data_IF_781425713982
#
_entry.id   IF_781425713982
#
_cell.length_a   1.000
_cell.length_b   1.000
_cell.length_c   1.000
_cell.angle_alpha   90.00
_cell.angle_beta   90.00
_cell.angle_gamma   90.00
#
_symmetry.space_group_name_H-M   'P 1'
#
loop_
_entity.id
_entity.type
_entity.pdbx_description
1 polymer ?
#
# COMPACT_ATOMS: atom_id res chain seq x y z
N UNK A 1 -6.29 8.94 -17.99
CA UNK A 1 -6.84 9.78 -16.87
C UNK A 1 -5.59 9.48 -15.38
N UNK A 2 -4.93 10.16 -14.74
CA UNK A 2 -4.56 9.22 -13.35
C UNK A 2 -6.10 9.45 -12.53
N UNK A 3 -5.78 8.12 -11.88
CA UNK A 3 -6.94 8.11 -10.85
C UNK A 3 -5.31 7.91 -9.01
N UNK A 4 -6.27 8.41 -8.09
CA UNK A 4 -5.39 8.07 -6.82
C UNK A 4 -6.80 8.08 -5.55
N UNK A 5 -6.88 7.28 -4.75
CA UNK A 5 -7.37 7.29 -3.29
C UNK A 5 -7.77 8.38 -2.65
N UNK A 6 -8.57 8.97 -2.40
CA UNK A 6 -9.01 10.65 -1.64
C UNK A 6 -7.75 11.16 -0.70
N UNK A 7 -7.51 9.83 -0.07
CA UNK A 7 -5.95 10.18 1.76
C UNK A 7 -4.76 10.65 0.71
N UNK A 8 -4.00 10.12 -0.50
CA UNK A 8 -3.18 10.26 -1.22
C UNK A 8 -3.57 11.74 -2.16
N UNK A 9 -4.91 11.85 -2.93
CA UNK A 9 -4.94 13.09 -3.57
C UNK A 9 -4.02 14.36 -3.19
N UNK A 10 -3.89 14.89 -2.29
CA UNK A 10 -3.79 16.24 -1.72
C UNK A 10 -2.32 16.02 -1.69
N UNK A 11 -1.17 14.95 -1.18
CA UNK A 11 -0.10 14.72 -1.63
C UNK A 11 0.85 14.71 -2.62
N UNK A 12 0.13 14.18 -3.47
CA UNK A 12 0.02 14.13 -5.15
C UNK A 12 0.52 15.07 -6.22
N UNK A 13 -0.88 15.93 -5.25
CA UNK A 13 -1.01 17.19 -6.23
C UNK A 13 0.33 17.98 -5.67
N UNK A 14 0.72 18.11 -4.65
CA UNK A 14 2.15 19.10 -4.38
C UNK A 14 3.24 18.29 -4.21
N UNK A 15 3.38 17.06 -5.25
CA UNK A 15 4.39 16.33 -5.37
C UNK A 15 5.01 15.74 -4.08
N UNK A 16 4.74 15.65 -3.01
CA UNK A 16 5.20 15.22 -1.65
C UNK A 16 5.12 13.16 -1.15
N UNK A 17 6.18 12.91 -0.61
CA UNK A 17 6.12 11.60 -0.58
C UNK A 17 6.66 11.02 1.04
N UNK A 18 5.98 11.60 2.30
CA UNK A 18 6.00 11.53 3.21
C UNK A 18 6.39 9.71 3.71
N UNK A 19 6.99 9.47 4.53
CA UNK A 19 7.63 7.94 4.46
C UNK A 19 6.94 7.51 5.70
N UNK A 20 6.28 8.06 6.37
CA UNK A 20 5.55 7.42 7.72
C UNK A 20 6.96 6.62 8.72
N UNK A 21 6.34 5.37 9.17
CA UNK A 21 7.69 4.87 9.92
C UNK A 21 8.38 3.69 9.62
N UNK A 22 10.11 4.39 9.45
CA UNK A 22 10.82 2.80 8.64
C UNK A 22 11.39 1.97 9.53
N UNK A 23 10.97 0.69 9.30
CA UNK A 23 11.36 -0.20 10.32
C UNK A 23 12.68 -0.49 11.42
N UNK A 24 13.73 -0.15 10.06
CA UNK A 24 15.09 -0.23 10.51
C UNK A 24 15.80 0.87 11.14
N UNK A 25 14.89 2.05 11.22
CA UNK A 25 15.57 3.18 11.67
C UNK A 25 14.21 3.96 12.49
N UNK A 26 13.52 3.00 14.03
CA UNK A 26 12.96 3.31 14.54
C UNK A 26 13.77 4.89 15.29
N UNK A 27 14.59 4.85 15.41
CA UNK A 27 15.09 6.37 16.33
C UNK A 27 15.84 7.57 15.74
N UNK A 28 15.51 7.48 14.01
CA UNK A 28 15.82 8.48 13.08
C UNK A 28 14.47 9.49 14.25
N UNK A 29 14.86 10.64 14.48
CA UNK A 29 13.91 11.68 15.13
C UNK A 29 12.79 12.15 13.93
N UNK A 30 11.67 12.94 14.51
CA UNK A 30 10.93 13.48 13.25
C UNK A 30 11.77 14.39 12.55
N UNK A 31 12.72 15.14 13.59
CA UNK A 31 13.32 15.96 12.43
C UNK A 31 14.44 15.72 11.59
N UNK A 32 14.96 14.91 11.91
CA UNK A 32 15.36 14.09 10.43
C UNK A 32 14.84 13.72 9.15
N UNK A 33 13.46 12.73 9.62
CA UNK A 33 13.20 12.22 8.41
C UNK A 33 12.62 13.38 7.23
N UNK A 34 11.95 14.59 7.42
CA UNK A 34 11.43 15.49 6.58
C UNK A 34 13.20 15.66 5.68
N UNK A 35 13.90 15.72 6.10
CA UNK A 35 15.30 15.72 5.27
C UNK A 35 15.48 14.53 4.04
N UNK A 36 14.97 13.43 4.65
CA UNK A 36 15.20 12.50 4.12
C UNK A 36 14.30 12.62 2.66
N UNK A 37 13.07 12.65 3.63
CA UNK A 37 11.72 13.13 2.43
C UNK A 37 12.32 13.71 1.27
N UNK A 38 12.84 15.26 1.27
CA UNK A 38 13.23 16.04 0.73
C UNK A 38 14.18 15.57 -0.71
N UNK A 39 15.10 14.40 0.01
CA UNK A 39 16.39 14.32 -0.56
C UNK A 39 15.66 12.97 -1.68
N UNK A 40 14.57 12.30 -1.10
CA UNK A 40 14.15 11.08 -2.06
C UNK A 40 12.81 11.86 -3.13
N UNK A 41 12.44 12.65 -2.32
CA UNK A 41 11.19 13.59 -3.67
C UNK A 41 11.35 14.35 -4.08
N UNK A 42 12.39 13.95 -5.46
CA UNK A 42 11.95 14.76 -6.51
C UNK A 42 10.60 14.11 -7.31
N UNK A 43 9.35 14.20 -7.03
CA UNK A 43 8.11 13.63 -7.59
C UNK A 43 7.68 14.99 -8.26
N UNK A 44 7.16 15.07 -9.66
CA UNK A 44 6.53 16.06 -10.26
C UNK A 44 5.19 15.94 -9.50
N UNK A 45 5.06 17.21 -8.99
CA UNK A 45 3.20 17.58 -8.38
C UNK A 45 2.37 17.24 -9.84
N UNK A 46 1.71 16.59 -9.39
CA UNK A 46 0.80 16.22 -10.32
C UNK A 46 -1.10 15.82 -9.24
N UNK A 47 -1.67 16.42 -10.17
CA UNK A 47 -2.95 16.79 -10.04
C UNK A 47 -4.28 15.50 -10.60
N UNK A 48 -4.86 14.61 -9.53
CA UNK A 48 -5.83 13.27 -10.16
C UNK A 48 -6.70 13.86 -11.38
N UNK A 49 -6.96 13.36 -12.17
CA UNK A 49 -8.22 13.57 -13.06
C UNK A 49 -9.38 12.91 -12.33
N UNK A 50 -8.93 11.44 -11.45
CA UNK A 50 -10.07 10.65 -10.95
C UNK A 50 -9.90 10.73 -8.86
N UNK A 51 -10.71 11.23 -8.43
CA UNK A 51 -10.64 10.79 -6.67
C UNK A 51 -11.57 9.15 -6.97
N UNK A 52 -10.83 8.11 -5.98
CA UNK A 52 -11.50 6.81 -5.66
C UNK A 52 -11.80 6.39 -4.29
N UNK A 53 -12.58 6.16 -3.87
CA UNK A 53 -12.62 5.36 -2.65
C UNK A 53 -12.97 4.20 -2.48
N UNK A 54 -13.27 3.66 -1.30
CA UNK A 54 -12.95 1.94 -1.33
C UNK A 54 -14.25 1.16 -2.09
N UNK A 55 -14.35 0.20 -2.61
CA UNK A 55 -15.00 -0.47 -3.42
C UNK A 55 -15.83 0.57 -4.63
N UNK A 56 -15.49 1.39 -5.41
CA UNK A 56 -15.50 2.21 -6.37
C UNK A 56 -15.01 1.09 -7.75
N UNK A 57 -16.37 1.38 -8.58
CA UNK A 57 -16.15 -0.01 -9.96
C UNK A 57 -15.58 0.82 -10.87
N UNK A 58 -15.15 0.03 -11.46
CA UNK A 58 -14.11 0.64 -12.77
C UNK A 58 -14.41 0.50 -14.15
N UNK A 59 -15.97 -0.07 -14.64
CA UNK A 59 -16.35 -0.31 -15.52
C UNK A 59 -16.71 1.08 -16.64
N UNK A 60 -16.97 1.64 -16.07
CA UNK A 60 -16.89 3.33 -16.61
C UNK A 60 -15.47 3.25 -17.89
N UNK A 61 -14.70 3.26 -16.92
CA UNK A 61 -13.32 3.14 -17.39
C UNK A 61 -12.68 1.93 -18.77
N UNK A 62 -13.75 0.81 -18.48
CA UNK A 62 -13.63 -0.66 -19.51
C UNK A 62 -12.93 -1.46 -19.02
N UNK A 63 -12.87 -1.66 -17.46
CA UNK A 63 -11.95 -2.93 -16.43
C UNK A 63 -12.99 -3.28 -15.87
N UNK A 64 -13.31 -4.65 -15.80
CA UNK A 64 -14.17 -5.11 -14.94
C UNK A 64 -12.84 -5.35 -13.98
N UNK A 65 -13.14 -4.39 -12.85
CA UNK A 65 -12.60 -4.35 -11.45
C UNK A 65 -12.81 -3.29 -10.22
N UNK A 66 -12.82 -3.13 -9.16
CA UNK A 66 -13.11 -2.40 -8.48
C UNK A 66 -11.93 -2.36 -7.44
N UNK A 67 -11.75 -1.24 -7.09
CA UNK A 67 -11.25 -0.46 -5.45
C UNK A 67 -11.32 -1.00 -4.48
N UNK A 68 -10.07 -2.07 -3.86
CA UNK A 68 -10.04 -2.43 -2.50
C UNK A 68 -9.28 -1.69 -1.68
N UNK A 69 -9.53 -0.52 -0.43
CA UNK A 69 -8.95 0.36 -0.09
C UNK A 69 -7.42 -0.83 0.92
N UNK A 70 -6.98 -0.44 1.18
CA UNK A 70 -5.41 -1.58 1.65
C UNK A 70 -4.10 -0.06 2.24
N UNK A 71 -5.57 0.64 2.95
CA UNK A 71 -4.10 1.54 3.62
C UNK A 71 -3.05 0.92 4.62
N UNK A 72 -2.02 1.56 4.96
CA UNK A 72 -0.83 1.52 5.54
C UNK A 72 0.13 1.94 5.34
N UNK A 73 0.61 1.46 3.98
CA UNK A 73 1.99 1.37 3.40
C UNK A 73 2.02 3.44 2.98
N UNK A 74 0.73 3.47 2.42
CA UNK A 74 0.86 5.32 2.50
C UNK A 74 -0.93 5.00 3.10
N UNK A 75 -1.14 6.61 3.07
CA UNK A 75 -2.58 6.49 3.84
C UNK A 75 -3.37 6.03 2.52
N UNK A 76 -3.61 6.37 1.78
CA UNK A 76 -4.25 6.04 0.30
C UNK A 76 -3.90 4.68 -0.60
N UNK A 77 -3.47 3.75 -0.05
CA UNK A 77 -2.66 3.03 -0.65
C UNK A 77 -3.56 1.97 -0.78
N UNK A 78 -4.31 1.13 -2.38
CA UNK A 78 -5.28 0.77 -2.77
C UNK A 78 -4.65 -0.42 -3.36
N UNK A 79 -5.44 -1.97 -3.62
CA UNK A 79 -5.52 -2.74 -4.55
C UNK A 79 -6.28 -2.44 -5.25
N UNK A 80 -6.03 -2.62 -6.54
CA UNK A 80 -7.17 -3.25 -7.32
C UNK A 80 -7.45 -4.65 -7.58
N UNK A 81 -8.62 -4.61 -7.59
CA UNK A 81 -9.77 -6.21 -7.94
C UNK A 81 -9.52 -6.28 -9.35
N UNK A 82 -9.60 -7.26 -9.97
CA UNK A 82 -9.83 -7.48 -11.73
C UNK A 82 -10.11 -8.95 -11.62
N UNK A 83 -11.59 -8.89 -12.85
CA UNK A 83 -12.01 -9.89 -12.91
C UNK A 83 -12.41 -11.06 -11.60
N UNK A 84 -12.70 -10.52 -10.71
CA UNK A 84 -12.89 -10.80 -9.10
C UNK A 84 -11.59 -12.11 -8.66
N UNK A 85 -10.39 -12.33 -9.92
CA UNK A 85 -9.36 -13.18 -9.66
C UNK A 85 -8.08 -12.22 -9.23
N UNK A 86 -7.86 -11.32 -9.86
CA UNK A 86 -7.01 -10.97 -10.28
C UNK A 86 -6.37 -9.64 -8.88
N UNK A 87 -5.38 -9.54 -8.13
CA UNK A 87 -5.33 -8.31 -7.14
C UNK A 87 -3.94 -7.09 -7.42
N UNK A 88 -3.35 -6.24 -8.16
CA UNK A 88 -2.80 -5.59 -8.15
C UNK A 88 -2.82 -4.68 -6.79
N UNK A 89 -1.76 -5.37 -6.13
CA UNK A 89 -1.90 -4.43 -4.35
C UNK A 89 -0.69 -4.22 -4.42
N UNK A 90 0.30 -3.31 -4.96
CA UNK A 90 1.11 -2.09 -4.99
C UNK A 90 1.65 -2.74 -3.94
N UNK A 91 2.48 -1.68 -3.01
CA UNK A 91 3.54 -2.18 -1.32
C UNK A 91 2.68 -2.13 -0.93
N UNK A 92 1.70 -3.16 -0.58
CA UNK A 92 1.13 -3.80 0.47
C UNK A 92 1.40 -4.75 0.49
N UNK A 93 2.18 -5.46 -0.68
CA UNK A 93 2.98 -6.81 -0.24
C UNK A 93 3.78 -6.50 -1.74
N UNK A 94 5.31 -7.68 -1.38
CA UNK A 94 6.13 -7.98 -2.13
C UNK A 94 6.91 -8.98 -2.36
N UNK A 95 7.38 -8.95 -4.07
CA UNK A 95 7.45 -10.53 -4.23
C UNK A 95 9.34 -10.14 -4.74
N UNK A 96 10.05 -9.11 -4.38
CA UNK A 96 11.46 -8.79 -4.65
C UNK A 96 12.17 -9.95 -3.43
N UNK A 97 12.66 -11.00 -3.98
CA UNK A 97 13.32 -12.17 -3.45
C UNK A 97 12.56 -13.37 -2.95
N UNK A 98 12.06 -12.83 -2.16
CA UNK A 98 10.61 -14.13 -1.73
C UNK A 98 9.32 -13.18 -1.42
N UNK A 99 8.05 -13.86 -1.33
CA UNK A 99 6.84 -13.13 -1.47
C UNK A 99 6.48 -13.07 0.11
N UNK A 100 6.43 -11.43 0.60
CA UNK A 100 6.00 -11.25 1.75
C UNK A 100 5.34 -9.61 1.99
N UNK A 101 5.13 -9.23 3.34
CA UNK A 101 4.02 -8.10 3.68
C UNK A 101 5.07 -7.16 3.53
N UNK A 102 4.44 -6.20 2.76
CA UNK A 102 5.22 -4.62 3.65
C UNK A 102 6.12 -5.01 4.63
N UNK A 103 7.28 -4.23 4.60
CA UNK A 103 8.33 -4.83 5.61
C UNK A 103 9.41 -3.85 5.77
N UNK A 104 9.42 -1.99 5.16
CA UNK A 104 10.37 -1.64 4.99
C UNK A 104 9.69 -0.29 5.40
N UNK A 105 8.55 0.47 5.17
CA UNK A 105 8.50 1.25 5.99
C UNK A 105 6.37 1.60 5.71
N UNK A 106 5.56 2.33 6.49
CA UNK A 106 4.62 2.08 6.40
C UNK A 106 4.04 3.61 7.27
N UNK A 107 2.73 4.31 6.97
CA UNK A 107 2.56 5.12 7.44
C UNK A 107 1.29 4.64 9.08
N UNK A 108 0.68 3.06 9.05
CA UNK A 108 0.07 2.21 10.03
C UNK A 108 0.74 0.76 9.76
N UNK A 109 1.45 -0.17 10.23
CA UNK A 109 2.02 -1.48 10.36
C UNK A 109 0.31 -2.03 10.42
N UNK A 110 -0.58 -1.44 11.58
CA UNK A 110 -1.40 -2.40 11.99
C UNK A 110 -2.49 -2.05 11.00
N UNK A 111 -2.58 -0.55 9.99
CA UNK A 111 -3.63 -1.12 8.73
C UNK A 111 -2.94 -1.54 7.73
N UNK A 112 -1.31 -1.98 7.29
CA UNK A 112 -0.68 -2.99 6.64
C UNK A 112 -1.33 -3.89 7.03
N UNK A 113 -1.62 -4.98 7.98
CA UNK A 113 -2.25 -6.14 8.89
C UNK A 113 -3.90 -6.26 8.56
N UNK A 114 -4.30 -5.17 8.92
CA UNK A 114 -5.97 -5.48 8.13
C UNK A 114 -5.91 -5.06 6.93
N UNK A 115 -5.10 -4.41 6.23
CA UNK A 115 -5.43 -4.26 4.58
C UNK A 115 -4.84 -5.69 4.13
N UNK A 116 -4.01 -6.81 4.63
CA UNK A 116 -3.47 -7.96 3.95
C UNK A 116 -4.53 -8.83 4.69
N UNK A 117 -4.85 -8.72 5.74
CA UNK A 117 -6.41 -10.29 6.10
C UNK A 117 -8.10 -9.49 5.09
N UNK A 118 -7.77 -8.26 4.49
CA UNK A 118 -8.72 -8.05 3.66
C UNK A 118 -8.35 -8.56 2.32
N UNK A 119 -7.20 -8.28 2.23
CA UNK A 119 -6.60 -8.91 0.71
C UNK A 119 -6.81 -10.55 0.49
N UNK A 120 -6.41 -11.17 1.53
CA UNK A 120 -6.63 -12.66 1.89
C UNK A 120 -7.89 -12.96 2.00
N UNK A 121 -9.06 -12.68 2.92
CA UNK A 121 -10.28 -12.82 2.22
C UNK A 121 -11.05 -12.54 0.90
N UNK A 122 -10.29 -12.35 -0.02
CA UNK A 122 -11.04 -12.73 -1.45
C UNK A 122 -10.64 -13.30 -2.33
N UNK A 123 -9.39 -14.07 -1.32
CA UNK A 123 -8.68 -15.17 -1.88
C UNK A 123 -8.35 -15.16 -3.68
N UNK A 124 -7.33 -14.12 -4.15
CA UNK A 124 -6.93 -13.98 -5.96
C UNK A 124 -6.56 -14.80 -5.63
N UNK A 125 -6.61 -15.21 -6.99
CA UNK A 125 -6.15 -16.47 -7.39
C UNK A 125 -4.40 -16.28 -7.89
N UNK A 126 -3.83 -14.58 -7.79
CA UNK A 126 -2.59 -13.94 -8.57
C UNK A 126 -2.80 -12.68 -7.75
N UNK A 127 -1.97 -12.30 -6.99
CA UNK A 127 -1.31 -10.86 -6.53
C UNK A 127 0.03 -10.93 -7.32
N UNK A 128 -0.49 -9.43 -7.65
CA UNK A 128 0.89 -8.56 -8.37
C UNK A 128 1.26 -7.66 -7.53
N UNK A 129 2.13 -7.48 -7.09
CA UNK A 129 3.37 -6.77 -6.27
C UNK A 129 3.46 -5.56 -6.86
N UNK A 130 3.47 -4.11 -6.31
CA UNK A 130 4.28 -3.45 -6.57
C UNK A 130 5.81 -3.75 -6.68
N UNK A 131 6.27 -4.42 -6.39
CA UNK A 131 8.15 -4.82 -6.39
C UNK A 131 8.25 -6.30 -6.14
N UNK A 132 8.92 -6.88 -7.38
CA UNK A 132 9.36 -8.53 -7.54
C UNK A 132 9.20 -8.18 -9.09
N UNK A 133 9.47 -9.97 -9.72
CA UNK A 133 9.21 -9.82 -11.27
C UNK A 133 8.02 -11.14 -11.44
N UNK A 134 7.70 -11.99 -10.50
CA UNK A 134 6.95 -12.80 -10.17
C UNK A 134 5.45 -12.90 -9.60
N UNK A 135 4.01 -12.81 -9.78
CA UNK A 135 3.10 -12.77 -8.90
C UNK A 135 3.23 -14.00 -8.26
N UNK A 136 2.42 -13.33 -6.80
CA UNK A 136 2.31 -14.24 -5.48
C UNK A 136 0.89 -15.08 -5.92
N UNK A 137 0.97 -16.41 -6.04
CA UNK A 137 -0.24 -16.98 -5.94
C UNK A 137 -0.92 -17.54 -4.48
N UNK A 138 -2.15 -17.74 -4.62
CA UNK A 138 -3.34 -17.79 -3.88
C UNK A 138 -2.61 -18.40 -2.47
N UNK A 139 -1.76 -19.65 -2.56
CA UNK A 139 -1.52 -20.16 -1.35
C UNK A 139 -0.37 -19.34 -0.74
N UNK A 140 0.40 -18.72 -1.50
CA UNK A 140 1.39 -17.89 -0.78
C UNK A 140 0.91 -16.39 -0.12
N UNK A 141 0.08 -16.12 -0.79
CA UNK A 141 -0.30 -15.06 -0.14
C UNK A 141 -1.07 -15.20 0.93
N UNK A 142 -1.94 -16.45 1.30
CA UNK A 142 -2.28 -17.04 2.18
C UNK A 142 -1.38 -16.86 3.63
N UNK A 143 0.07 -17.66 3.27
CA UNK A 143 0.88 -17.96 4.19
C UNK A 143 1.09 -16.40 4.54
N UNK A 144 0.91 -14.98 4.11
CA UNK A 144 1.73 -14.00 4.37
C UNK A 144 1.32 -13.48 5.60
N UNK A 145 2.43 -13.15 6.95
CA UNK A 145 2.00 -11.93 7.94
C UNK A 145 2.85 -10.84 7.96
N UNK A 146 2.25 -9.91 8.95
CA UNK A 146 3.04 -8.45 8.47
C UNK A 146 4.06 -8.82 9.94
N UNK A 147 4.99 -8.54 9.80
CA UNK A 147 6.50 -8.60 10.86
C UNK A 147 6.54 -7.18 11.18
N UNK A 148 6.51 -7.01 12.29
CA UNK A 148 7.50 -5.30 13.11
C UNK A 148 8.55 -5.75 13.69
N UNK A 149 9.86 -6.10 12.73
CA UNK A 149 10.99 -6.73 13.44
C UNK A 149 11.06 -7.71 14.23
N UNK A 150 11.84 -7.72 15.47
CA UNK A 150 11.90 -9.41 16.13
C UNK A 150 10.53 -9.02 16.79
N UNK A 151 9.90 -8.05 16.86
CA UNK A 151 8.48 -7.72 18.01
C UNK A 151 7.22 -8.19 17.27
N UNK A 152 6.28 -8.13 18.29
CA UNK A 152 4.53 -8.02 17.35
C UNK A 152 4.26 -6.87 17.67
N UNK A 153 3.35 -6.72 16.72
CA UNK A 153 2.47 -5.11 16.02
C UNK A 153 2.72 -4.12 17.42
N UNK A 154 3.19 -2.71 17.37
CA UNK A 154 2.61 -2.03 18.35
C UNK A 154 1.18 -1.91 18.18
N UNK A 155 0.38 -1.90 19.85
CA UNK A 155 -0.99 -1.89 19.41
C UNK A 155 -1.48 -0.55 19.18
N UNK A 156 -2.65 -0.65 18.26
CA UNK A 156 -3.48 0.36 17.47
C UNK A 156 -3.53 1.36 18.35
N UNK A 157 -2.45 2.60 18.14
CA UNK A 157 -2.88 3.66 18.54
C UNK A 157 -3.66 4.05 17.45
N UNK A 158 -5.25 4.59 18.00
CA UNK A 158 -6.15 5.47 17.49
C UNK A 158 -5.28 6.84 16.86
N UNK A 159 -5.33 7.06 15.48
CA UNK A 159 -5.23 7.92 14.44
C UNK A 159 -5.70 7.99 13.68
N UNK A 160 -6.78 8.22 13.60
CA UNK A 160 -7.92 9.02 13.08
C UNK A 160 -6.98 9.59 12.06
#
# INVERSE_FOLDING_TARGET
PIAVHQADAATMAVGASPLGQIRDLEWVSDTTLPLIERAIAILEPTEPDIILEDGDRLDEYGLDGYVLYTPGHTPGSTTLIVDDQYAFAGDLVSATGSPHAQNSYAFSWVRVAESLARLQELAPTLTFAGHGTEPISASELESLNVQFGDRPLPAATDQD
#
